data_IF_037491237648
#
_entry.id   IF_037491237648
#
_cell.length_a   1.000
_cell.length_b   1.000
_cell.length_c   1.000
_cell.angle_alpha   90.00
_cell.angle_beta   90.00
_cell.angle_gamma   90.00
#
_symmetry.space_group_name_H-M   'P 1'
#
loop_
_entity.id
_entity.type
_entity.pdbx_description
1 polymer ?
#
# COMPACT_ATOMS: atom_id res chain seq x y z
N UNK A 1 10.04 5.50 22.11
CA UNK A 1 8.91 4.63 21.82
C UNK A 1 10.05 3.58 22.26
N UNK A 2 11.41 3.56 22.30
CA UNK A 2 11.60 1.62 22.81
C UNK A 2 10.77 1.32 23.95
N UNK A 3 10.84 1.95 25.13
CA UNK A 3 10.08 2.05 26.44
C UNK A 3 9.24 1.16 26.56
N UNK A 4 8.24 1.87 25.29
CA UNK A 4 6.41 1.11 25.39
C UNK A 4 6.52 0.15 24.29
N UNK A 5 7.06 -0.13 23.49
CA UNK A 5 6.68 -0.73 21.97
C UNK A 5 6.33 -2.14 22.01
N UNK A 6 6.69 -2.64 23.36
CA UNK A 6 6.09 -3.91 23.69
C UNK A 6 5.14 -3.83 24.12
N UNK A 7 4.33 -3.07 25.15
CA UNK A 7 3.16 -2.90 25.42
C UNK A 7 2.05 -2.43 24.59
N UNK A 8 2.77 -0.97 23.49
CA UNK A 8 1.99 -0.81 22.00
C UNK A 8 1.65 -2.48 21.30
N UNK A 9 2.58 -3.09 20.86
CA UNK A 9 2.22 -4.36 20.33
C UNK A 9 1.65 -5.48 20.68
N UNK A 10 1.45 -5.51 22.18
CA UNK A 10 0.15 -6.41 23.11
C UNK A 10 -0.55 -5.42 22.91
N UNK A 11 -0.77 -4.13 23.57
CA UNK A 11 -2.78 -3.70 23.13
C UNK A 11 -3.43 -3.88 21.47
N UNK A 12 -2.00 -3.27 20.61
CA UNK A 12 -2.69 -3.90 19.53
C UNK A 12 -3.26 -4.84 18.87
N UNK A 13 -2.15 -6.39 19.35
CA UNK A 13 -2.35 -7.26 19.04
C UNK A 13 -3.45 -8.33 19.95
N UNK A 14 -4.02 -7.64 21.17
CA UNK A 14 -5.06 -8.40 21.93
C UNK A 14 -6.18 -8.61 21.14
N UNK A 15 -6.99 -9.31 22.17
CA UNK A 15 -7.30 -10.66 21.89
C UNK A 15 -9.23 -10.51 22.96
N UNK A 16 -9.97 -9.88 22.77
CA UNK A 16 -10.67 -9.21 21.60
C UNK A 16 -9.63 -8.03 21.44
N UNK A 17 -9.35 -7.45 19.79
CA UNK A 17 -9.12 -6.38 19.14
C UNK A 17 -9.52 -5.05 19.74
N UNK A 18 -9.11 -4.28 20.27
CA UNK A 18 -9.28 -2.78 20.76
C UNK A 18 -9.69 -1.92 19.22
N UNK A 19 -11.27 -1.58 19.79
CA UNK A 19 -11.05 -0.22 18.64
C UNK A 19 -10.38 0.67 18.66
N UNK A 20 -10.22 1.61 17.32
CA UNK A 20 -9.66 2.63 16.96
C UNK A 20 -9.54 3.59 17.97
N UNK A 21 -10.36 3.94 18.36
CA UNK A 21 -10.65 5.24 19.51
C UNK A 21 -10.22 4.52 20.37
N UNK A 22 -10.18 3.29 21.31
CA UNK A 22 -9.37 2.67 22.52
C UNK A 22 -8.20 2.92 22.27
N UNK A 23 -7.60 2.19 21.33
CA UNK A 23 -6.58 2.38 20.86
C UNK A 23 -5.71 3.78 20.90
N UNK A 24 -6.77 4.99 20.49
CA UNK A 24 -6.31 5.94 20.57
C UNK A 24 -6.25 6.95 21.64
N UNK A 25 -7.48 6.34 22.40
CA UNK A 25 -7.33 6.69 24.20
C UNK A 25 -5.74 6.55 24.37
N UNK A 26 -5.15 5.45 24.78
CA UNK A 26 -4.11 4.61 25.04
C UNK A 26 -2.95 4.91 24.81
N UNK A 27 -2.81 4.74 23.51
CA UNK A 27 -1.61 5.47 22.73
C UNK A 27 -1.83 6.02 21.94
N UNK A 28 -1.76 7.51 22.02
CA UNK A 28 -2.14 8.40 21.10
C UNK A 28 -1.20 8.92 20.02
N UNK A 29 0.16 8.57 20.64
CA UNK A 29 1.45 8.42 19.62
C UNK A 29 1.44 8.10 18.21
N UNK A 30 0.61 6.75 18.37
CA UNK A 30 0.56 5.66 17.22
C UNK A 30 -0.35 6.15 16.00
N UNK A 31 -1.26 7.83 16.31
CA UNK A 31 -1.91 8.11 15.45
C UNK A 31 -1.35 9.90 15.35
N UNK A 32 0.04 9.78 15.51
CA UNK A 32 0.75 10.57 14.78
C UNK A 32 2.11 10.18 13.74
N UNK A 33 1.93 10.75 12.87
CA UNK A 33 2.54 10.69 11.49
C UNK A 33 3.92 9.96 11.30
N UNK A 34 4.54 11.15 12.32
CA UNK A 34 6.02 10.92 12.61
C UNK A 34 6.60 9.46 13.57
N UNK A 35 5.60 8.98 14.86
CA UNK A 35 5.65 8.34 15.27
C UNK A 35 5.05 6.70 15.25
N UNK A 36 3.85 6.76 14.32
CA UNK A 36 3.77 5.70 13.16
C UNK A 36 4.86 5.08 12.30
N UNK A 37 5.40 6.05 11.87
CA UNK A 37 6.41 6.06 10.69
C UNK A 37 7.57 5.26 11.54
N UNK A 38 7.67 5.62 12.82
CA UNK A 38 9.15 5.36 13.02
C UNK A 38 8.65 3.68 14.08
N UNK A 39 7.54 3.25 14.49
CA UNK A 39 7.14 2.49 14.96
C UNK A 39 7.05 1.24 13.77
N UNK A 40 6.51 1.52 12.40
CA UNK A 40 6.80 0.67 11.33
C UNK A 40 8.34 0.75 11.22
N UNK A 41 9.19 1.53 11.10
CA UNK A 41 10.44 1.43 11.16
C UNK A 41 11.28 0.22 11.70
N UNK A 42 10.69 0.39 13.38
CA UNK A 42 11.07 -0.72 14.12
C UNK A 42 10.52 -1.89 14.06
N UNK A 43 9.45 -2.04 13.35
CA UNK A 43 8.67 -3.16 13.39
C UNK A 43 9.59 -3.79 12.04
N UNK A 44 10.18 -3.32 10.71
CA UNK A 44 10.55 -3.99 10.01
C UNK A 44 11.67 -3.60 9.51
N UNK A 45 12.37 -2.75 10.36
CA UNK A 45 13.86 -1.81 9.77
C UNK A 45 13.79 -1.50 8.13
N UNK A 46 12.76 -0.95 7.99
CA UNK A 46 12.71 -0.18 7.00
C UNK A 46 12.13 1.06 7.06
N UNK A 47 12.81 2.29 6.49
CA UNK A 47 12.55 4.01 6.40
C UNK A 47 11.28 3.77 5.03
N UNK A 48 9.86 3.89 5.15
CA UNK A 48 9.39 3.54 4.39
C UNK A 48 8.83 4.74 3.76
N UNK A 49 9.07 5.83 3.88
CA UNK A 49 8.96 7.06 3.05
C UNK A 49 10.14 7.40 1.87
N UNK A 50 11.05 6.78 2.33
CA UNK A 50 12.71 7.03 1.58
C UNK A 50 11.88 5.92 0.50
N UNK A 51 11.92 4.86 1.21
CA UNK A 51 12.04 3.24 0.35
C UNK A 51 10.95 3.58 -0.53
N UNK A 52 9.57 4.02 -0.55
CA UNK A 52 8.51 4.81 -1.39
C UNK A 52 9.00 5.89 -2.53
N UNK A 53 9.52 6.75 -1.65
CA UNK A 53 10.23 8.10 -2.84
C UNK A 53 10.88 7.31 -4.16
N UNK A 54 11.90 6.51 -3.30
CA UNK A 54 13.56 6.30 -4.43
C UNK A 54 12.72 5.28 -5.41
N UNK A 55 11.55 4.47 -4.55
CA UNK A 55 11.44 3.23 -5.87
C UNK A 55 10.41 3.45 -6.85
N UNK A 56 9.65 4.99 -6.58
CA UNK A 56 8.75 5.64 -7.43
C UNK A 56 9.72 6.80 -7.99
N UNK A 57 10.52 7.01 -7.96
CA UNK A 57 11.01 7.76 -8.43
C UNK A 57 11.91 7.27 -9.87
N UNK A 58 12.83 6.41 -9.30
CA UNK A 58 13.45 5.19 -10.04
C UNK A 58 12.72 4.29 -10.78
N UNK A 59 11.47 3.48 -10.76
CA UNK A 59 10.81 2.10 -11.26
C UNK A 59 9.50 3.08 -12.07
N UNK A 60 9.10 3.95 -11.02
CA UNK A 60 7.50 4.51 -11.68
C UNK A 60 7.32 4.99 -12.58
N UNK A 61 8.60 5.34 -13.49
CA UNK A 61 8.77 6.09 -14.67
C UNK A 61 8.63 4.55 -15.87
N UNK A 62 9.55 4.00 -15.48
CA UNK A 62 9.54 2.44 -16.23
C UNK A 62 8.08 1.63 -16.05
N UNK A 63 7.67 1.82 -15.42
CA UNK A 63 6.21 1.00 -15.10
C UNK A 63 5.02 1.68 -16.20
N UNK A 64 5.09 3.22 -16.01
CA UNK A 64 4.06 3.99 -16.73
C UNK A 64 5.24 4.12 -18.47
N UNK A 65 5.95 3.65 -18.83
CA UNK A 65 7.05 3.59 -20.04
C UNK A 65 6.41 1.76 -20.46
N UNK A 66 6.25 1.08 -19.60
CA UNK A 66 6.29 -0.37 -19.88
C UNK A 66 4.87 -0.35 -20.45
N UNK A 67 3.74 -0.02 -20.04
CA UNK A 67 2.41 0.24 -20.39
C UNK A 67 2.51 0.95 -21.68
N UNK A 68 2.59 2.08 -21.70
CA UNK A 68 2.72 2.41 -22.91
C UNK A 68 3.24 2.15 -24.00
N UNK A 69 4.61 1.52 -24.12
CA UNK A 69 5.20 0.49 -25.19
C UNK A 69 4.38 -0.64 -25.54
N UNK A 70 3.10 -0.62 -24.62
CA UNK A 70 2.36 -1.98 -25.29
C UNK A 70 0.87 -1.70 -24.98
N UNK A 71 0.96 -0.46 -25.37
CA UNK A 71 -1.20 -0.23 -25.74
C UNK A 71 -1.67 -1.06 -26.28
N UNK A 72 -1.61 -1.61 -26.99
CA UNK A 72 -2.54 -2.51 -27.78
C UNK A 72 -2.87 -3.62 -27.13
N UNK A 73 -2.62 -4.21 -26.36
CA UNK A 73 -2.16 -5.24 -25.02
C UNK A 73 -3.00 -4.97 -24.32
N UNK A 74 -3.37 -3.87 -23.87
CA UNK A 74 -4.18 -3.43 -22.66
C UNK A 74 -5.79 -2.86 -23.07
N UNK A 75 -6.80 -3.14 -22.04
CA UNK A 75 -8.04 -2.29 -21.65
C UNK A 75 -8.37 -0.81 -22.08
N UNK A 76 -9.67 -0.67 -22.62
CA UNK A 76 -9.26 1.15 -22.73
C UNK A 76 -9.43 1.30 -21.79
N UNK A 77 -9.29 1.27 -19.72
CA UNK A 77 -10.06 1.52 -19.22
C UNK A 77 -8.34 1.72 -18.75
N UNK A 78 -7.38 1.27 -19.02
CA UNK A 78 -5.65 1.10 -18.46
C UNK A 78 -5.26 2.10 -19.64
N UNK A 79 -5.94 2.28 -20.86
CA UNK A 79 -5.47 2.91 -22.02
C UNK A 79 -5.88 5.04 -21.50
N UNK A 80 -6.96 4.73 -20.74
CA UNK A 80 -7.69 5.93 -20.54
C UNK A 80 -6.85 6.94 -19.31
N UNK A 81 -6.89 5.92 -18.33
CA UNK A 81 -5.89 6.52 -17.45
C UNK A 81 -4.45 6.75 -17.81
N UNK A 82 -3.88 6.03 -18.69
CA UNK A 82 -2.61 6.20 -19.32
C UNK A 82 -2.69 7.97 -20.28
N UNK A 83 -3.35 8.09 -20.98
CA UNK A 83 -3.92 9.54 -21.62
C UNK A 83 -4.15 10.24 -20.56
N UNK A 84 -5.14 9.90 -19.57
CA UNK A 84 -5.19 10.84 -18.50
C UNK A 84 -3.73 11.38 -17.54
N UNK A 85 -3.18 10.66 -17.29
CA UNK A 85 -1.91 10.95 -16.82
C UNK A 85 -0.68 11.84 -17.66
N UNK A 86 -1.02 11.13 -19.01
CA UNK A 86 0.32 12.10 -20.25
C UNK A 86 -0.45 13.68 -19.88
N UNK A 87 -1.81 13.51 -20.32
CA UNK A 87 -2.35 15.33 -20.56
C UNK A 87 -2.17 16.00 -18.74
N UNK A 88 -1.61 15.33 -18.02
CA UNK A 88 -1.74 15.64 -16.64
C UNK A 88 -0.47 15.71 -16.18
N UNK A 89 0.77 15.14 -17.28
CA UNK A 89 2.45 15.48 -16.71
C UNK A 89 2.76 16.56 -17.49
N UNK A 90 2.43 17.68 -17.79
CA UNK A 90 2.50 18.94 -17.78
C UNK A 90 2.32 19.84 -16.41
N UNK A 91 1.30 19.18 -15.76
CA UNK A 91 0.38 20.05 -14.22
C UNK A 91 0.46 19.43 -13.25
N UNK A 92 1.81 18.92 -13.04
CA UNK A 92 2.34 18.88 -11.69
C UNK A 92 1.42 17.21 -10.56
N UNK A 93 1.35 16.22 -12.20
CA UNK A 93 0.61 15.34 -11.42
C UNK A 93 2.08 14.78 -10.50
N UNK A 94 1.33 13.85 -9.20
CA UNK A 94 1.99 13.36 -8.54
C UNK A 94 2.48 11.77 -9.12
N UNK A 95 3.56 11.76 -9.52
CA UNK A 95 4.13 10.43 -9.63
C UNK A 95 3.21 8.75 -8.66
N UNK A 96 3.28 9.01 -7.66
CA UNK A 96 2.69 8.00 -6.46
C UNK A 96 1.16 7.85 -6.96
N UNK A 97 0.56 9.07 -7.15
CA UNK A 97 -0.73 8.85 -7.78
C UNK A 97 -1.08 8.37 -8.83
N UNK A 98 -0.03 8.59 -9.85
CA UNK A 98 -0.20 8.21 -11.16
C UNK A 98 0.42 6.85 -11.38
N UNK A 99 0.86 6.04 -10.55
CA UNK A 99 1.37 4.69 -10.44
C UNK A 99 0.04 4.31 -9.68
N UNK A 100 0.12 4.29 -8.77
CA UNK A 100 -1.19 3.93 -8.04
C UNK A 100 -2.21 3.65 -8.30
N UNK A 101 -2.68 4.41 -9.37
CA UNK A 101 -3.94 4.46 -9.95
C UNK A 101 -3.66 3.71 -11.26
N UNK A 102 -2.80 3.44 -11.83
CA UNK A 102 -2.46 2.83 -13.20
C UNK A 102 -3.11 1.47 -12.50
N UNK A 103 -1.97 1.08 -11.52
CA UNK A 103 -1.97 -0.46 -11.10
C UNK A 103 -3.50 -0.88 -10.84
N UNK A 104 -4.37 -0.28 -9.92
CA UNK A 104 -5.33 -0.22 -9.91
C UNK A 104 -6.06 -0.68 -10.89
N UNK A 105 -6.58 0.39 -11.84
CA UNK A 105 -7.24 0.11 -13.16
C UNK A 105 -6.31 -1.66 -13.65
N UNK A 106 -5.32 -1.71 -13.48
CA UNK A 106 -4.70 -2.58 -14.11
C UNK A 106 -5.26 -4.66 -13.91
N UNK A 107 -5.21 -3.79 -12.00
CA UNK A 107 -5.38 -5.03 -11.54
C UNK A 107 -7.61 -5.07 -11.60
N UNK A 108 -8.09 -4.12 -12.17
CA UNK A 108 -9.37 -3.94 -12.36
C UNK A 108 -9.80 -3.74 -10.80
N UNK A 109 -9.28 -3.20 -9.72
CA UNK A 109 -9.69 -2.70 -8.44
C UNK A 109 -10.23 -1.50 -8.70
N UNK A 110 -11.26 -0.84 -7.47
CA UNK A 110 -11.78 0.05 -7.37
C UNK A 110 -11.42 1.83 -7.64
N UNK A 111 -10.93 2.54 -8.36
CA UNK A 111 -10.06 3.44 -8.13
C UNK A 111 -10.68 4.61 -7.00
N UNK A 112 -11.45 4.32 -6.51
CA UNK A 112 -11.79 5.02 -4.95
C UNK A 112 -11.05 4.51 -3.71
N UNK A 113 -10.72 3.05 -3.74
CA UNK A 113 -10.30 2.29 -2.85
C UNK A 113 -9.18 2.68 -1.75
N UNK A 114 -8.21 3.16 -2.67
CA UNK A 114 -7.02 3.84 -1.45
C UNK A 114 -7.07 5.40 -1.37
N UNK A 115 -7.99 5.97 -2.39
CA UNK A 115 -7.47 7.74 -2.52
C UNK A 115 -8.94 7.86 -2.92
N UNK A 116 -10.00 8.17 -1.77
CA UNK A 116 -10.76 9.37 -1.71
C UNK A 116 -10.42 10.55 -2.17
N UNK A 117 -11.33 11.39 -2.84
CA UNK A 117 -11.40 13.15 -3.02
C UNK A 117 -12.17 13.15 -2.60
N UNK A 118 -12.13 14.12 -1.22
CA UNK A 118 -13.34 14.40 -0.23
C UNK A 118 -13.27 16.03 -0.45
N UNK A 119 -12.11 16.96 -1.08
CA UNK A 119 -13.37 18.45 -1.87
C UNK A 119 -12.43 18.45 -3.18
N UNK A 120 -13.62 19.03 -4.15
CA UNK A 120 -13.49 19.05 -5.52
C UNK A 120 -13.09 20.40 -5.52
N UNK A 121 -13.10 21.98 -4.64
CA UNK A 121 -13.73 22.91 -4.77
C UNK A 121 -12.24 23.73 -3.95
N UNK A 122 -11.84 22.68 -3.19
CA UNK A 122 -10.41 23.61 -2.48
C UNK A 122 -9.16 23.79 -3.06
N UNK A 123 -8.85 25.02 -3.28
CA UNK A 123 -7.59 24.69 -4.36
C UNK A 123 -6.71 24.17 -3.89
N UNK A 124 -6.39 24.41 -2.74
CA UNK A 124 -4.94 23.19 -2.62
C UNK A 124 -5.23 21.66 -2.39
N UNK A 125 -5.33 20.62 -3.49
CA UNK A 125 -5.34 19.17 -3.46
C UNK A 125 -4.25 18.52 -2.60
N UNK A 126 -3.48 19.28 -1.81
CA UNK A 126 -2.19 18.62 -1.59
C UNK A 126 -2.13 17.93 -0.14
N UNK A 127 -3.63 18.27 0.31
CA UNK A 127 -3.82 17.39 1.71
C UNK A 127 -4.28 16.38 1.97
N UNK A 128 -4.04 15.15 2.37
CA UNK A 128 -4.79 14.25 2.55
C UNK A 128 -4.74 13.53 4.34
N UNK A 129 -5.99 13.08 4.37
CA UNK A 129 -6.19 12.15 5.46
C UNK A 129 -5.98 11.20 5.82
N UNK A 130 -5.99 10.01 6.57
CA UNK A 130 -5.63 9.18 6.96
C UNK A 130 -7.54 8.43 7.68
N UNK A 131 -8.27 7.82 7.33
CA UNK A 131 -9.28 7.15 7.52
C UNK A 131 -8.90 5.54 7.66
N UNK A 132 -9.08 4.96 9.22
CA UNK A 132 -9.32 3.80 9.35
C UNK A 132 -10.68 3.65 10.52
N UNK A 133 -11.73 2.33 10.30
CA UNK A 133 -13.28 1.99 10.68
C UNK A 133 -13.79 3.18 10.12
N UNK A 134 -13.90 4.09 8.96
CA UNK A 134 -14.52 5.16 8.73
C UNK A 134 -14.61 6.41 9.08
N UNK A 135 -13.31 6.58 10.11
CA UNK A 135 -12.77 7.77 11.12
C UNK A 135 -11.71 8.54 10.69
N UNK A 136 -11.48 9.60 10.53
CA UNK A 136 -10.41 9.94 10.20
C UNK A 136 -9.20 10.54 11.27
N UNK A 137 -8.07 9.36 11.40
CA UNK A 137 -7.45 9.18 12.76
C UNK A 137 -6.23 10.14 12.30
N UNK A 138 -5.27 10.19 11.04
CA UNK A 138 -4.49 10.95 10.73
C UNK A 138 -4.79 12.06 10.30
N UNK A 139 -4.43 13.33 9.85
CA UNK A 139 -4.57 14.68 8.86
C UNK A 139 -3.24 14.49 8.69
N UNK A 140 -3.00 15.27 7.36
CA UNK A 140 -1.65 16.04 6.68
C UNK A 140 -1.74 17.48 7.90
N UNK A 141 -0.98 17.61 8.55
CA UNK A 141 -0.45 18.92 9.27
C UNK A 141 0.67 19.24 8.65
N UNK A 142 1.38 18.80 8.39
CA UNK A 142 2.75 19.64 7.48
C UNK A 142 2.95 19.80 5.78
N UNK A 143 3.39 21.37 5.37
CA UNK A 143 3.35 21.40 4.03
C UNK A 143 3.87 20.60 3.32
N UNK A 144 4.92 19.83 3.83
CA UNK A 144 5.52 19.11 2.76
C UNK A 144 4.99 17.73 2.80
N UNK A 145 3.82 17.76 3.48
CA UNK A 145 3.68 16.04 3.21
C UNK A 145 3.19 15.78 1.78
N UNK A 146 3.52 15.11 1.02
CA UNK A 146 3.29 14.63 -0.57
C UNK A 146 2.27 13.48 -0.03
N UNK A 147 2.04 13.08 -1.55
CA UNK A 147 1.10 11.87 -1.75
C UNK A 147 2.07 10.94 -1.51
N UNK A 148 3.19 10.42 -1.86
CA UNK A 148 4.44 9.58 -1.45
C UNK A 148 4.14 9.24 0.10
N UNK A 149 3.91 10.30 0.62
CA UNK A 149 3.82 10.52 2.34
C UNK A 149 2.42 10.14 2.76
N UNK A 150 1.29 10.17 2.30
CA UNK A 150 0.15 9.63 2.02
C UNK A 150 0.00 8.08 1.90
N UNK A 151 0.77 7.50 1.17
CA UNK A 151 0.85 6.25 0.71
C UNK A 151 1.54 5.57 1.76
N UNK A 152 2.66 6.39 2.06
CA UNK A 152 3.16 5.62 3.40
C UNK A 152 2.89 4.92 4.87
N UNK A 153 1.92 6.59 5.02
CA UNK A 153 1.19 6.93 6.02
C UNK A 153 -0.06 5.16 6.17
N UNK A 154 -0.31 5.53 4.83
CA UNK A 154 -1.35 4.49 4.60
C UNK A 154 -1.41 3.07 4.61
N UNK A 155 -0.14 3.10 3.82
CA UNK A 155 0.29 1.46 4.08
C UNK A 155 0.65 0.74 5.56
N UNK A 156 1.70 1.63 6.24
CA UNK A 156 1.99 1.82 7.23
C UNK A 156 1.08 1.40 8.43
N UNK A 157 -0.28 1.97 8.10
CA UNK A 157 -1.29 1.45 9.71
C UNK A 157 -1.36 -0.23 8.97
N UNK A 158 -1.37 -0.83 7.71
CA UNK A 158 -2.23 -2.15 8.10
C UNK A 158 -1.07 -2.84 9.26
N UNK A 159 0.08 -2.70 9.00
CA UNK A 159 1.41 -3.46 9.75
C UNK A 159 0.82 -2.60 11.17
N UNK A 160 0.90 -1.45 11.54
CA UNK A 160 1.12 -0.67 12.95
C UNK A 160 -0.16 -1.32 13.57
N UNK A 161 -1.68 -1.12 13.00
CA UNK A 161 -3.11 -1.50 13.74
C UNK A 161 -3.35 -3.03 13.35
N UNK A 162 -2.30 -3.94 12.69
CA UNK A 162 -2.85 -5.26 12.47
C UNK A 162 -4.06 -5.50 11.72
N UNK A 163 -4.09 -4.40 10.52
CA UNK A 163 -5.03 -4.86 9.75
C UNK A 163 -4.83 -5.91 8.32
N UNK A 164 -6.13 -6.33 8.09
CA UNK A 164 -5.92 -6.88 6.79
C UNK A 164 -6.44 -6.17 5.73
N UNK A 165 -5.57 -6.56 4.52
CA UNK A 165 -5.76 -5.39 3.24
C UNK A 165 -7.29 -5.48 2.68
N UNK A 166 -7.77 -4.31 2.12
CA UNK A 166 -9.07 -3.99 2.36
C UNK A 166 -9.41 -4.84 0.61
N UNK A 167 -10.24 -5.72 0.66
CA UNK A 167 -10.43 -6.85 -0.80
C UNK A 167 -10.36 -5.32 -2.13
N UNK A 168 -10.74 -4.35 -2.02
CA UNK A 168 -11.50 -3.66 -3.04
C UNK A 168 -10.00 -2.98 -3.89
N UNK A 169 -8.82 -2.91 -2.98
CA UNK A 169 -7.05 -2.85 -3.36
C UNK A 169 -6.11 -3.54 -3.03
N UNK A 170 -6.67 -5.50 -2.27
CA UNK A 170 -5.61 -6.15 -2.42
C UNK A 170 -4.76 -6.47 -3.24
N UNK A 171 -4.79 -6.59 -4.54
CA UNK A 171 -3.58 -7.23 -5.50
C UNK A 171 -2.54 -5.75 -5.76
N UNK A 172 -3.08 -4.05 -5.62
CA UNK A 172 -2.65 -2.98 -5.25
C UNK A 172 -1.79 -3.26 -4.32
N UNK A 173 -2.37 -3.46 -3.03
CA UNK A 173 -1.27 -3.47 -1.95
C UNK A 173 -0.47 -4.59 -1.76
N UNK A 174 -0.98 -5.69 -1.87
CA UNK A 174 0.62 -6.42 -2.27
C UNK A 174 1.11 -6.42 -3.47
N UNK A 175 1.27 -6.07 -4.47
CA UNK A 175 1.84 -4.99 -5.17
C UNK A 175 3.18 -4.18 -4.84
N UNK A 176 2.35 -2.94 -3.57
CA UNK A 176 3.18 -2.25 -2.83
C UNK A 176 4.18 -2.69 -2.15
N UNK A 177 3.79 -4.36 -1.31
CA UNK A 177 4.17 -4.13 -0.53
C UNK A 177 5.73 -5.21 -1.16
N UNK A 178 5.26 -5.90 -2.32
CA UNK A 178 6.36 -6.90 -3.06
C UNK A 178 7.37 -6.22 -3.69
N UNK A 179 6.59 -5.29 -4.71
CA UNK A 179 7.55 -4.99 -5.45
C UNK A 179 8.29 -3.19 -5.04
N UNK A 180 7.04 -2.66 -4.49
CA UNK A 180 8.10 -0.98 -4.03
C UNK A 180 8.69 -1.01 -2.85
N UNK A 181 8.06 -1.58 -1.89
CA UNK A 181 9.09 -1.88 -0.89
C UNK A 181 9.37 -3.05 -0.01
N UNK A 182 8.82 -3.85 -1.20
CA UNK A 182 10.12 -5.27 -0.94
C UNK A 182 10.35 -6.12 0.27
N UNK A 183 8.84 -5.89 0.76
CA UNK A 183 8.67 -7.04 2.03
C UNK A 183 8.07 -7.91 1.46
N UNK A 184 9.07 -9.17 2.09
CA UNK A 184 9.13 -10.50 1.67
C UNK A 184 8.26 -10.64 -0.04
N UNK A 185 9.46 -10.26 -1.00
CA UNK A 185 9.72 -10.08 -2.51
C UNK A 185 8.75 -11.65 -3.11
N UNK A 186 9.48 -12.54 -2.57
CA UNK A 186 9.35 -14.23 -3.17
C UNK A 186 8.64 -15.12 -2.17
N UNK A 187 8.95 -14.81 -0.84
CA UNK A 187 8.46 -15.65 -0.35
C UNK A 187 7.22 -15.04 1.03
N UNK A 188 5.99 -15.61 1.38
CA UNK A 188 5.29 -15.63 3.09
C UNK A 188 6.30 -15.87 3.78
N UNK A 189 6.53 -15.11 5.14
CA UNK A 189 7.35 -15.52 6.01
C UNK A 189 6.34 -16.23 7.04
N UNK A 190 5.11 -16.26 6.84
CA UNK A 190 4.80 -17.42 7.38
C UNK A 190 4.75 -18.42 7.44
N UNK A 191 5.22 -19.48 8.37
CA UNK A 191 4.45 -20.59 8.03
C UNK A 191 3.18 -21.15 8.01
N UNK A 192 3.13 -21.85 7.61
CA UNK A 192 2.31 -22.86 6.85
C UNK A 192 1.00 -23.07 7.88
N UNK A 193 0.09 -22.56 8.48
CA UNK A 193 -0.33 -23.21 9.86
C UNK A 193 -1.13 -24.49 9.36
N UNK A 194 -1.34 -25.20 10.16
CA UNK A 194 -1.44 -26.94 10.50
C UNK A 194 -3.32 -25.98 10.63
N UNK A 195 -4.09 -26.74 10.10
CA UNK A 195 -5.86 -26.27 10.52
C UNK A 195 -6.36 -28.21 10.09
N UNK A 196 -6.77 -27.81 11.49
CA UNK A 196 -8.04 -29.21 11.21
C UNK A 196 -9.40 -28.92 9.93
N UNK A 197 -9.18 -29.53 8.94
CA UNK A 197 -9.81 -29.98 7.88
C UNK A 197 -11.66 -30.56 7.99
N UNK A 198 -12.54 -29.04 8.00
CA UNK A 198 -13.96 -29.68 8.17
C UNK A 198 -14.66 -30.43 7.83
N UNK A 199 -14.28 -31.23 6.43
CA UNK A 199 -14.46 -31.96 5.88
C UNK A 199 -13.72 -33.85 6.40
N UNK A 200 -13.04 -33.20 6.56
CA UNK A 200 -11.88 -35.20 7.17
C UNK A 200 -11.80 -34.89 8.27
N UNK A 201 -10.88 -34.02 9.10
CA UNK A 201 -10.84 -33.68 10.75
C UNK A 201 -9.23 -33.60 10.71
N UNK A 202 -8.99 -33.64 9.46
CA UNK A 202 -6.97 -34.15 9.21
C UNK A 202 -6.60 -32.95 9.67
N UNK A 203 -5.34 -32.66 10.50
CA UNK A 203 -4.75 -31.79 10.26
C UNK A 203 -4.10 -31.30 8.99
N UNK A 204 -4.04 -30.63 8.08
CA UNK A 204 -4.40 -29.92 6.46
C UNK A 204 -3.48 -28.63 7.16
N UNK A 205 -2.11 -28.79 6.44
CA UNK A 205 -1.06 -27.75 5.96
C UNK A 205 -1.67 -26.85 5.15
N UNK A 206 -2.54 -26.04 5.05
CA UNK A 206 -2.98 -24.97 4.44
C UNK A 206 -2.09 -24.42 3.44
N UNK A 207 -1.49 -24.35 2.35
CA UNK A 207 -0.82 -23.73 1.16
C UNK A 207 -0.28 -22.57 1.84
N UNK A 208 0.98 -21.81 1.92
CA UNK A 208 0.92 -21.23 2.14
C UNK A 208 0.35 -19.80 0.88
N UNK A 209 -0.87 -18.96 1.21
CA UNK A 209 -1.34 -18.10 0.14
C UNK A 209 0.23 -17.96 -0.94
N UNK A 210 0.33 -18.43 -2.07
CA UNK A 210 1.18 -18.52 -3.17
C UNK A 210 0.53 -16.67 -3.53
N UNK A 211 2.14 -15.76 -3.78
CA UNK A 211 1.91 -14.18 -4.19
C UNK A 211 0.64 -14.73 -5.32
N UNK A 212 -0.35 -13.63 -5.07
CA UNK A 212 -1.57 -13.09 -6.09
C UNK A 212 -0.65 -13.35 -7.78
N UNK A 213 -1.46 -14.36 -8.74
CA UNK A 213 -1.31 -14.51 -9.70
C UNK A 213 -1.13 -13.56 -10.56
N UNK A 214 -1.58 -12.18 -10.52
CA UNK A 214 -1.91 -11.23 -11.12
C UNK A 214 -0.56 -10.58 -11.13
N UNK A 215 -0.32 -10.19 -9.63
CA UNK A 215 1.05 -9.57 -9.00
C UNK A 215 2.36 -9.89 -9.41
N UNK A 216 2.17 -11.78 -9.23
CA UNK A 216 3.37 -12.38 -9.98
C UNK A 216 3.30 -12.17 -11.14
N UNK A 217 2.70 -12.42 -12.00
CA UNK A 217 2.83 -11.92 -13.46
C UNK A 217 3.26 -10.65 -13.81
N UNK A 218 2.60 -9.66 -13.44
CA UNK A 218 3.02 -8.64 -13.60
C UNK A 218 4.40 -8.35 -13.21
N UNK A 219 4.68 -8.77 -12.17
CA UNK A 219 6.46 -8.61 -11.63
C UNK A 219 7.18 -9.14 -12.77
N UNK A 220 7.22 -10.45 -13.07
CA UNK A 220 7.72 -11.24 -14.25
C UNK A 220 7.54 -10.38 -15.45
N UNK A 221 6.45 -10.24 -15.94
CA UNK A 221 6.95 -9.54 -17.22
C UNK A 221 7.47 -8.13 -17.01
N UNK A 222 6.91 -7.05 -16.18
CA UNK A 222 7.68 -6.17 -15.95
C UNK A 222 9.31 -6.33 -15.86
N UNK A 223 9.81 -7.20 -14.90
CA UNK A 223 11.04 -7.48 -14.73
C UNK A 223 12.14 -7.70 -15.61
N UNK A 224 11.40 -8.40 -16.70
CA UNK A 224 11.97 -8.93 -18.47
C UNK A 224 11.70 -8.03 -19.06
N UNK A 225 10.86 -7.05 -19.43
CA UNK A 225 10.96 -5.70 -19.97
C UNK A 225 11.59 -4.88 -19.71
N UNK A 226 12.16 -4.94 -18.30
CA UNK A 226 13.10 -4.07 -17.63
C UNK A 226 14.28 -4.50 -17.83
N UNK A 227 14.74 -5.46 -18.02
CA UNK A 227 15.67 -6.20 -18.05
C UNK A 227 16.28 -5.78 -19.62
N UNK A 228 15.31 -5.63 -20.77
CA UNK A 228 15.71 -5.71 -22.20
C UNK A 228 16.07 -4.31 -22.74
N UNK A 229 15.24 -3.36 -21.79
CA UNK A 229 15.02 -2.01 -22.08
C UNK A 229 16.14 -1.10 -21.09
N UNK A 230 17.43 -1.57 -20.52
CA UNK A 230 18.32 -1.27 -19.70
C UNK A 230 19.40 -1.16 -20.22
#
# INVERSE_FOLDING_TARGET
>A
MVLTYASQRSAINSRPSLSVDELKREWPFLFMKKFLMQHFTSLTGIELYERLRECIAGKGRRVLQFFKTQLLRWTKEVKTVLADIERLQGENMDSTIAVILLMMTFFKEKDDAIFLLADRFHPDIKKWMLCVEGKVVIQSVNPQDDFTSALAVFFASFYIFNLEYQAEAASTLEFIQRFLVRINPENTKCKAKFQQSHNSGRMVQRRNRALNSHVASFIKEFTNYDWLNY
#
